data_IF_079958214361
#
_entry.id   IF_079958214361
#
_cell.length_a   1.000
_cell.length_b   1.000
_cell.length_c   1.000
_cell.angle_alpha   90.00
_cell.angle_beta   90.00
_cell.angle_gamma   90.00
#
_symmetry.space_group_name_H-M   'P 1'
#
loop_
_entity.id
_entity.type
_entity.pdbx_description
1 polymer ?
#
# COMPACT_ATOMS: atom_id res chain seq x y z
N UNK A 1 -13.85 10.98 -23.81
CA UNK A 1 -13.43 9.82 -24.89
C UNK A 1 -12.18 9.61 -24.95
N UNK A 2 -11.34 10.74 -25.69
CA UNK A 2 -9.92 10.53 -25.68
C UNK A 2 -9.10 11.59 -24.21
N UNK A 3 -10.75 11.84 -23.42
CA UNK A 3 -9.46 12.59 -21.94
C UNK A 3 -9.29 11.35 -21.11
N UNK A 4 -10.88 10.50 -21.47
CA UNK A 4 -10.55 9.24 -20.41
C UNK A 4 -10.06 8.15 -20.38
N UNK A 5 -9.66 7.91 -22.05
CA UNK A 5 -8.06 7.03 -22.35
C UNK A 5 -6.86 7.48 -22.09
N UNK A 6 -6.88 9.05 -21.57
CA UNK A 6 -5.35 9.37 -21.72
C UNK A 6 -5.56 9.46 -19.93
N UNK A 7 -6.44 9.52 -19.12
CA UNK A 7 -6.48 9.21 -17.94
C UNK A 7 -6.58 7.72 -17.08
N UNK A 8 -7.20 7.02 -18.09
CA UNK A 8 -6.83 5.53 -17.68
C UNK A 8 -5.49 5.54 -17.94
N UNK A 9 -4.83 5.81 -19.04
CA UNK A 9 -3.45 5.62 -19.43
C UNK A 9 -2.69 6.01 -18.46
N UNK A 10 -3.04 7.29 -18.21
CA UNK A 10 -2.23 7.92 -16.61
C UNK A 10 -2.01 7.25 -16.02
N UNK A 11 -3.85 6.74 -15.03
CA UNK A 11 -3.95 6.13 -13.62
C UNK A 11 -3.09 4.55 -13.82
N UNK A 12 -3.17 3.91 -14.90
CA UNK A 12 -1.86 2.65 -15.34
C UNK A 12 -0.48 3.34 -15.29
N UNK A 13 0.01 3.99 -15.89
CA UNK A 13 1.33 4.92 -15.68
C UNK A 13 1.69 4.96 -13.87
N UNK A 14 0.82 5.56 -13.43
CA UNK A 14 0.91 5.96 -12.17
C UNK A 14 0.01 5.07 -10.87
N UNK A 15 -0.68 3.67 -11.20
CA UNK A 15 -1.28 2.81 -10.67
C UNK A 15 0.98 2.03 -10.53
N UNK A 16 1.75 2.35 -9.60
CA UNK A 16 2.76 1.70 -9.05
C UNK A 16 3.74 1.37 -9.85
N UNK A 17 4.65 1.19 -9.77
CA UNK A 17 6.15 0.85 -10.25
C UNK A 17 6.00 -0.72 -10.33
N UNK A 18 6.04 -1.42 -11.57
CA UNK A 18 4.81 -2.56 -11.04
C UNK A 18 5.12 -3.26 -11.20
N UNK A 19 6.73 -3.73 -11.07
CA UNK A 19 7.96 -5.08 -11.07
C UNK A 19 8.89 -4.84 -10.65
N UNK A 20 9.19 -4.04 -9.37
CA UNK A 20 10.99 -3.85 -8.98
C UNK A 20 10.76 -3.68 -7.17
N UNK A 21 9.93 -4.39 -6.87
CA UNK A 21 10.05 -5.11 -5.18
C UNK A 21 11.32 -5.47 -4.86
N UNK A 22 11.89 -4.74 -4.32
CA UNK A 22 13.42 -5.41 -3.95
C UNK A 22 13.04 -6.21 -3.19
N UNK A 23 14.26 -7.09 -2.68
CA UNK A 23 14.14 -8.18 -1.32
C UNK A 23 13.71 -7.77 -0.14
N UNK A 24 14.85 -6.39 0.32
CA UNK A 24 14.35 -5.92 1.48
C UNK A 24 12.98 -5.44 1.94
N UNK A 25 12.52 -4.70 0.43
CA UNK A 25 10.51 -4.21 0.53
C UNK A 25 9.70 -5.45 0.71
N UNK A 26 10.63 -6.50 0.38
CA UNK A 26 9.46 -7.81 0.37
C UNK A 26 9.78 -8.45 1.45
N UNK A 27 10.53 -8.12 2.66
CA UNK A 27 10.69 -8.70 4.12
C UNK A 27 10.21 -7.65 4.39
N UNK A 28 10.65 -6.33 4.73
CA UNK A 28 9.65 -5.09 5.23
C UNK A 28 8.17 -5.22 5.63
N UNK A 29 7.99 -5.74 4.07
CA UNK A 29 6.37 -6.08 3.95
C UNK A 29 5.87 -6.94 4.63
N UNK A 30 7.22 -8.53 4.84
CA UNK A 30 6.47 -9.41 5.26
C UNK A 30 6.33 -8.89 7.08
N UNK A 31 7.38 -8.65 7.42
CA UNK A 31 7.29 -8.45 8.82
C UNK A 31 6.48 -7.41 9.46
N UNK A 32 5.91 -6.35 8.60
CA UNK A 32 4.69 -5.49 8.54
C UNK A 32 3.26 -6.35 8.78
N UNK A 33 3.21 -7.62 8.37
CA UNK A 33 1.90 -8.56 8.10
C UNK A 33 2.38 -9.13 9.39
N UNK A 34 3.59 -9.69 9.56
CA UNK A 34 3.59 -10.12 11.22
C UNK A 34 3.18 -9.41 11.78
N UNK A 35 3.50 -8.32 12.33
CA UNK A 35 3.27 -7.47 13.19
C UNK A 35 1.64 -6.93 13.42
N UNK A 36 1.34 -7.02 12.11
CA UNK A 36 -0.16 -6.89 12.22
C UNK A 36 -1.13 -8.36 12.67
N UNK A 37 -0.57 -9.43 12.07
CA UNK A 37 -0.98 -10.56 13.03
C UNK A 37 -1.23 -10.84 13.95
N UNK A 38 -0.08 -10.54 15.18
CA UNK A 38 0.22 -10.57 16.32
C UNK A 38 -0.33 -9.66 16.87
N UNK A 39 -0.49 -8.76 16.79
CA UNK A 39 -1.19 -7.63 17.21
C UNK A 39 -2.94 -8.24 17.01
N UNK A 40 -2.94 -8.46 16.52
CA UNK A 40 -4.49 -9.10 16.18
C UNK A 40 -4.74 -10.27 17.28
N UNK A 41 -3.76 -11.06 17.19
CA UNK A 41 -3.57 -11.96 18.59
C UNK A 41 -3.60 -11.85 19.91
N UNK A 42 -3.33 -10.60 19.96
CA UNK A 42 -2.85 -10.33 21.12
C UNK A 42 -3.88 -9.20 21.81
N UNK A 43 -3.97 -8.31 21.12
CA UNK A 43 -5.60 -7.78 21.28
C UNK A 43 -6.75 -8.55 22.05
N UNK A 44 -6.90 -9.93 21.07
CA UNK A 44 -7.64 -11.06 21.53
C UNK A 44 -7.56 -11.69 23.17
N UNK A 45 -6.08 -11.59 23.08
CA UNK A 45 -5.31 -11.87 24.63
C UNK A 45 -6.24 -10.85 25.51
N UNK A 46 -5.95 -10.12 25.37
CA UNK A 46 -6.24 -8.75 26.39
C UNK A 46 -7.20 -8.58 26.60
N UNK A 47 -8.58 -9.04 25.96
CA UNK A 47 -10.27 -8.89 26.36
C UNK A 47 -9.95 -10.39 27.25
N UNK A 48 -9.25 -11.49 27.40
CA UNK A 48 -9.37 -12.60 27.80
C UNK A 48 -10.05 -13.78 26.61
N UNK A 49 -9.62 -14.79 27.04
CA UNK A 49 -9.83 -15.70 25.94
C UNK A 49 -10.87 -16.73 26.81
N UNK A 50 -12.32 -17.15 26.59
CA UNK A 50 -12.77 -18.04 27.10
C UNK A 50 -11.91 -19.38 26.67
N UNK A 51 -12.09 -21.04 27.71
CA UNK A 51 -11.81 -21.74 27.35
C UNK A 51 -11.83 -22.54 26.31
N UNK A 52 -13.26 -21.99 25.77
CA UNK A 52 -13.60 -22.61 23.95
C UNK A 52 -12.93 -22.30 23.07
N UNK A 53 -12.16 -20.80 23.08
CA UNK A 53 -11.90 -20.12 22.27
C UNK A 53 -10.59 -20.38 22.16
N UNK A 54 -10.13 -20.32 23.68
CA UNK A 54 -8.29 -21.25 23.11
C UNK A 54 -8.62 -22.15 23.03
N UNK A 55 -8.76 -23.42 23.36
CA UNK A 55 -9.04 -24.64 22.49
C UNK A 55 -9.34 -24.47 20.87
N UNK A 56 -10.34 -23.70 20.06
CA UNK A 56 -10.44 -23.33 18.63
C UNK A 56 -8.55 -22.53 18.46
N UNK A 57 -8.23 -22.02 19.41
CA UNK A 57 -6.91 -20.83 18.50
C UNK A 57 -5.51 -22.41 18.72
N UNK A 58 -6.05 -23.22 19.58
CA UNK A 58 -4.82 -24.17 20.10
C UNK A 58 -4.83 -25.38 18.41
N UNK A 59 -6.04 -25.64 18.01
CA UNK A 59 -6.34 -26.38 17.06
C UNK A 59 -6.03 -25.75 15.54
N UNK A 60 -6.42 -24.44 15.52
CA UNK A 60 -6.00 -23.63 14.39
C UNK A 60 -4.65 -23.62 14.20
N UNK A 61 -3.80 -23.20 15.26
CA UNK A 61 -2.21 -23.16 15.44
C UNK A 61 -1.45 -23.93 14.62
N UNK A 62 -2.17 -24.92 15.55
CA UNK A 62 -1.13 -26.74 14.80
C UNK A 62 -2.01 -26.76 13.15
N UNK A 63 -2.47 -26.70 13.22
CA UNK A 63 -2.70 -26.66 11.61
C UNK A 63 -2.43 -25.87 10.25
N UNK A 64 -2.20 -24.52 11.19
CA UNK A 64 -1.34 -23.76 10.54
C UNK A 64 0.14 -23.65 10.30
N UNK A 65 0.41 -23.66 11.82
CA UNK A 65 2.18 -24.16 11.72
C UNK A 65 2.36 -25.24 10.93
N UNK A 66 1.97 -26.81 10.48
CA UNK A 66 2.37 -27.69 9.72
C UNK A 66 1.75 -27.08 8.21
N UNK A 67 0.74 -27.17 7.97
CA UNK A 67 0.38 -26.40 6.29
C UNK A 67 1.67 -25.34 6.35
N UNK A 68 1.37 -24.20 6.91
CA UNK A 68 2.55 -23.06 6.68
C UNK A 68 4.23 -23.92 6.50
N UNK A 69 4.46 -24.74 6.94
CA UNK A 69 5.86 -25.54 7.02
C UNK A 69 5.73 -26.41 5.41
N UNK A 70 4.86 -26.82 5.27
CA UNK A 70 4.50 -27.34 4.33
C UNK A 70 4.62 -26.41 2.69
N UNK A 71 4.11 -25.03 2.99
CA UNK A 71 3.79 -24.15 1.83
C UNK A 71 5.39 -23.51 1.81
N UNK A 72 5.93 -23.39 2.84
CA UNK A 72 7.19 -22.53 2.96
C UNK A 72 8.36 -23.72 2.04
N UNK A 73 8.49 -25.07 2.33
CA UNK A 73 9.07 -25.87 2.06
C UNK A 73 8.82 -25.96 0.58
N UNK A 74 7.98 -25.99 -0.09
CA UNK A 74 7.64 -25.96 -1.71
C UNK A 74 7.83 -24.37 -2.24
N UNK A 75 7.50 -23.70 -1.65
CA UNK A 75 7.61 -22.37 -2.05
C UNK A 75 6.25 -21.85 -2.66
N UNK A 76 5.37 -22.66 -2.28
CA UNK A 76 4.10 -22.15 -2.87
C UNK A 76 3.27 -21.30 -1.83
N UNK A 77 3.46 -20.17 -2.33
CA UNK A 77 2.55 -18.99 -1.42
C UNK A 77 1.42 -18.58 -2.15
N UNK A 78 0.39 -19.28 -2.63
CA UNK A 78 -1.02 -19.35 -3.43
C UNK A 78 -2.21 -19.43 -1.58
N UNK A 79 -1.55 -19.87 -0.85
CA UNK A 79 -2.15 -19.53 0.50
C UNK A 79 -2.35 -17.92 1.11
N UNK A 80 -1.43 -17.31 0.65
CA UNK A 80 -0.90 -15.86 1.24
C UNK A 80 -1.49 -14.96 0.28
N UNK A 81 -2.08 -15.61 -0.99
CA UNK A 81 -2.52 -14.64 -2.09
C UNK A 81 -3.55 -13.18 -1.64
N UNK A 82 -4.32 -13.31 -0.44
CA UNK A 82 -5.19 -12.23 -0.33
C UNK A 82 -4.40 -11.38 0.82
N UNK A 83 -3.42 -12.39 1.60
CA UNK A 83 -2.91 -11.59 2.46
C UNK A 83 -1.79 -10.70 1.81
N UNK A 84 -1.03 -11.04 1.25
CA UNK A 84 0.07 -10.40 -0.01
C UNK A 84 -0.32 -9.06 -0.53
N UNK A 85 -2.02 -8.84 -1.28
CA UNK A 85 -2.87 -8.46 -2.10
C UNK A 85 -2.72 -6.80 -0.78
N UNK A 86 -3.89 -7.47 0.50
CA UNK A 86 -4.00 -7.01 1.48
C UNK A 86 -2.70 -5.67 1.93
N UNK A 87 -1.47 -6.28 2.24
CA UNK A 87 -0.54 -5.91 2.36
C UNK A 87 0.32 -4.70 1.36
N UNK A 88 0.31 -5.18 0.47
CA UNK A 88 0.53 -3.92 -0.95
C UNK A 88 -0.64 -3.22 -1.06
N UNK A 89 -1.68 -3.39 -1.20
CA UNK A 89 -2.63 -2.26 -0.74
C UNK A 89 -2.59 -1.45 0.09
N UNK A 90 -2.31 -1.73 1.41
CA UNK A 90 -2.42 -1.07 2.47
C UNK A 90 -1.07 0.12 2.36
N UNK A 91 -0.03 -0.30 1.74
CA UNK A 91 1.33 0.58 1.03
C UNK A 91 1.21 1.20 -0.38
N UNK A 92 0.01 1.29 -0.96
CA UNK A 92 -0.44 1.65 -2.30
C UNK A 92 0.33 1.38 -3.44
N UNK A 93 1.30 -0.04 -2.90
CA UNK A 93 1.80 -1.06 -4.05
C UNK A 93 1.02 -1.52 -4.70
N UNK A 94 0.81 -2.29 -5.74
CA UNK A 94 0.36 -3.05 -6.67
C UNK A 94 1.54 -3.89 -7.43
N UNK A 95 1.38 -5.26 -7.57
CA UNK A 95 2.32 -6.10 -8.36
C UNK A 95 1.49 -7.51 -8.66
N UNK A 96 2.51 -7.40 -9.95
CA UNK A 96 1.29 -8.86 -10.87
C UNK A 96 1.64 -9.65 -9.80
N UNK A 97 0.38 -10.58 -10.07
CA UNK A 97 0.52 -11.95 -9.82
C UNK A 97 1.65 -13.29 -10.49
N UNK A 98 2.05 -13.41 -10.29
CA UNK A 98 3.18 -14.42 -10.88
C UNK A 98 4.61 -13.77 -11.37
N UNK A 99 4.39 -12.84 -11.17
CA UNK A 99 5.75 -11.61 -11.54
C UNK A 99 6.84 -12.25 -10.70
N UNK A 100 8.12 -11.72 -10.68
CA UNK A 100 9.40 -12.36 -10.06
C UNK A 100 9.35 -11.58 -8.57
N UNK A 101 8.88 -10.16 -8.57
CA UNK A 101 8.38 -9.40 -7.51
C UNK A 101 7.68 -10.09 -6.77
N UNK A 102 5.94 -10.59 -7.25
CA UNK A 102 5.15 -11.44 -6.74
C UNK A 102 5.83 -12.92 -5.79
N UNK A 103 6.91 -13.59 -6.56
CA UNK A 103 7.00 -14.02 -5.82
C UNK A 103 8.26 -14.55 -4.93
N UNK A 104 8.93 -13.50 -4.76
CA UNK A 104 9.75 -13.04 -3.72
C UNK A 104 8.96 -12.12 -2.58
N UNK A 105 7.75 -11.49 -2.70
CA UNK A 105 6.98 -11.26 -1.67
C UNK A 105 6.24 -12.36 -0.77
N UNK A 106 5.93 -13.29 -1.96
CA UNK A 106 5.37 -14.55 -1.57
C UNK A 106 5.91 -15.51 -0.72
N UNK A 107 7.68 -15.86 -0.93
CA UNK A 107 8.65 -16.17 -0.28
C UNK A 107 8.67 -15.56 1.12
N UNK A 108 9.04 -14.45 1.38
CA UNK A 108 9.18 -13.59 2.60
C UNK A 108 7.72 -13.43 3.37
N UNK A 109 6.81 -13.52 2.70
CA UNK A 109 5.31 -13.85 3.32
C UNK A 109 5.28 -15.24 4.40
N UNK A 110 5.84 -16.62 3.73
CA UNK A 110 6.03 -17.84 3.99
C UNK A 110 6.32 -18.00 4.84
N UNK A 111 8.04 -17.26 5.36
CA UNK A 111 8.83 -16.84 6.45
C UNK A 111 8.52 -16.35 7.58
N UNK A 112 7.39 -15.01 7.44
CA UNK A 112 6.73 -14.59 8.50
C UNK A 112 5.42 -15.29 8.53
N UNK A 113 4.66 -16.08 7.94
CA UNK A 113 3.74 -16.74 8.29
C UNK A 113 4.28 -17.86 9.24
N UNK A 114 5.22 -18.53 9.09
CA UNK A 114 5.71 -19.44 9.69
C UNK A 114 6.63 -19.28 11.02
N UNK A 115 6.60 -17.91 11.45
CA UNK A 115 7.04 -17.28 11.72
C UNK A 115 5.81 -17.26 13.53
N UNK A 116 4.46 -16.27 12.74
CA UNK A 116 3.37 -16.27 13.29
C UNK A 116 2.63 -17.67 14.05
N UNK A 117 3.04 -18.45 13.01
CA UNK A 117 1.99 -19.62 13.26
C UNK A 117 3.26 -20.28 14.40
N UNK A 118 4.21 -20.48 14.56
CA UNK A 118 4.93 -20.56 16.15
C UNK A 118 5.01 -19.76 17.39
N UNK A 119 4.39 -18.54 16.70
CA UNK A 119 4.49 -17.66 18.18
C UNK A 119 2.92 -18.07 18.54
N UNK A 120 1.75 -18.52 17.69
CA UNK A 120 0.75 -18.93 18.22
C UNK A 120 0.64 -20.07 19.05
N UNK A 121 1.59 -20.69 18.51
CA UNK A 121 1.87 -22.29 19.11
C UNK A 121 2.32 -22.02 20.88
N UNK A 122 3.59 -20.94 20.81
CA UNK A 122 3.96 -20.32 22.01
C UNK A 122 2.87 -19.88 22.98
N UNK A 123 2.60 -18.79 22.55
CA UNK A 123 1.62 -17.83 23.24
C UNK A 123 0.24 -18.81 23.78
N UNK A 124 -0.33 -19.45 23.12
CA UNK A 124 -1.49 -20.43 23.58
C UNK A 124 -0.31 -21.36 24.70
N UNK A 125 0.49 -21.74 24.77
CA UNK A 125 1.56 -22.32 26.13
C UNK A 125 1.49 -21.38 26.80
N UNK A 126 1.01 -20.47 27.03
CA UNK A 126 1.33 -19.77 27.83
C UNK A 126 2.92 -18.46 27.60
N UNK A 127 3.78 -19.24 26.93
CA UNK A 127 4.89 -18.29 26.62
C UNK A 127 4.72 -17.19 26.48
N UNK A 128 5.74 -16.12 27.04
CA UNK A 128 5.63 -14.95 26.31
C UNK A 128 6.87 -14.21 25.01
N UNK A 129 5.92 -13.85 24.17
CA UNK A 129 6.06 -13.98 22.70
C UNK A 129 5.84 -12.32 22.76
N UNK A 130 6.67 -11.47 22.62
CA UNK A 130 6.67 -10.13 22.03
C UNK A 130 5.74 -10.06 20.48
N UNK A 131 4.93 -8.83 20.66
CA UNK A 131 3.81 -8.14 19.35
C UNK A 131 5.53 -7.09 18.79
N UNK A 132 6.06 -7.91 17.75
CA UNK A 132 6.73 -7.20 17.32
C UNK A 132 6.47 -6.07 16.51
N UNK A 133 6.85 -4.35 16.84
CA UNK A 133 6.49 -2.94 16.10
C UNK A 133 6.82 -2.90 14.65
N UNK A 134 5.40 -2.33 14.38
CA UNK A 134 5.72 -2.12 12.66
C UNK A 134 6.89 -1.80 12.50
N UNK A 135 7.24 -2.26 11.11
CA UNK A 135 8.27 -2.25 10.61
C UNK A 135 8.25 -0.20 9.92
N UNK A 136 9.15 0.83 10.09
CA UNK A 136 8.71 1.77 9.27
C UNK A 136 8.94 1.96 7.60
N UNK A 137 8.33 2.37 7.39
CA UNK A 137 8.05 2.52 6.00
C UNK A 137 8.86 2.87 5.36
N UNK A 138 9.71 2.58 4.38
CA UNK A 138 11.01 3.20 3.56
C UNK A 138 10.37 4.67 3.22
N UNK A 139 11.37 5.28 3.15
CA UNK A 139 11.33 6.56 2.85
C UNK A 139 10.87 6.78 0.57
N UNK A 140 10.04 6.67 0.73
CA UNK A 140 10.08 6.95 -0.74
C UNK A 140 10.50 8.28 -1.09
N UNK A 141 11.56 8.38 -2.40
CA UNK A 141 11.89 9.67 -2.91
C UNK A 141 10.36 10.29 -3.05
N UNK A 142 10.11 11.88 -2.28
CA UNK A 142 9.20 12.99 -2.41
C UNK A 142 8.61 12.36 -2.95
N UNK A 143 7.06 12.81 -3.28
CA UNK A 143 6.03 12.98 -4.11
C UNK A 143 6.55 14.11 -5.10
N UNK A 144 6.05 13.76 -5.97
CA UNK A 144 6.60 14.52 -7.57
C UNK A 144 5.63 16.11 -7.11
N UNK A 145 6.30 17.23 -7.26
CA UNK A 145 6.10 18.09 -7.47
C UNK A 145 4.69 18.37 -8.28
N UNK A 146 3.20 18.88 -7.84
CA UNK A 146 2.27 19.72 -8.99
C UNK A 146 3.18 20.20 -10.56
N UNK A 147 4.25 20.89 -10.25
CA UNK A 147 4.89 21.29 -11.86
C UNK A 147 5.46 20.08 -12.30
N UNK A 148 6.22 19.06 -11.23
CA UNK A 148 6.42 17.73 -12.37
C UNK A 148 5.53 17.03 -13.02
N UNK A 149 4.11 16.96 -12.21
CA UNK A 149 3.08 16.42 -13.04
C UNK A 149 2.90 17.28 -14.20
N UNK A 150 2.85 18.98 -13.97
CA UNK A 150 2.39 19.86 -15.26
C UNK A 150 3.36 19.33 -16.36
N UNK A 151 4.92 19.68 -16.17
CA UNK A 151 5.56 19.67 -17.03
C UNK A 151 5.43 18.26 -17.99
N UNK A 152 4.88 17.18 -17.11
CA UNK A 152 4.65 16.15 -17.75
C UNK A 152 3.78 15.56 -18.86
N UNK A 153 2.58 16.11 -18.54
CA UNK A 153 1.45 16.47 -19.57
C UNK A 153 1.89 17.19 -20.43
N UNK A 154 2.69 17.73 -20.53
CA UNK A 154 3.13 18.64 -22.11
C UNK A 154 2.42 19.61 -22.72
N UNK A 155 1.71 20.40 -21.77
CA UNK A 155 1.11 21.90 -22.45
C UNK A 155 1.98 22.53 -22.88
N UNK A 156 3.22 22.21 -23.65
CA UNK A 156 4.01 23.20 -24.65
C UNK A 156 2.99 24.00 -25.61
N UNK A 157 2.37 24.80 -25.46
CA UNK A 157 1.64 25.64 -26.17
C UNK A 157 2.57 26.90 -26.28
N UNK A 158 3.92 27.30 -26.98
CA UNK A 158 4.12 28.48 -27.15
C UNK A 158 4.14 29.03 -28.86
N UNK A 159 2.80 28.95 -29.11
CA UNK A 159 2.77 30.19 -30.25
C UNK A 159 3.32 31.40 -29.94
N UNK A 160 4.32 31.07 -30.04
CA UNK A 160 4.82 32.99 -30.51
C UNK A 160 4.51 33.66 -31.44
N UNK A 161 3.18 34.26 -30.73
CA UNK A 161 2.93 35.00 -32.06
C UNK A 161 3.03 36.05 -31.37
N UNK A 162 4.12 37.43 -32.48
CA UNK A 162 4.96 38.45 -31.93
C UNK A 162 3.81 39.31 -32.59
N UNK A 163 3.89 40.35 -31.43
CA UNK A 163 2.60 41.53 -31.87
C UNK A 163 3.39 42.68 -31.65
N UNK A 164 3.24 43.70 -32.46
CA UNK A 164 4.30 44.87 -32.43
C UNK A 164 3.79 46.02 -31.64
N UNK A 165 5.20 46.07 -30.89
CA UNK A 165 5.16 47.61 -30.33
C UNK A 165 3.82 48.78 -30.21
N UNK A 166 2.88 49.17 -29.74
CA UNK A 166 2.61 50.71 -29.93
C UNK A 166 1.77 51.10 -28.88
N UNK A 167 2.47 52.11 -28.20
CA UNK A 167 2.11 52.97 -26.90
C UNK A 167 0.36 53.15 -26.89
N UNK A 168 -0.16 52.92 -25.77
CA UNK A 168 -0.56 54.03 -25.46
C UNK A 168 -1.81 53.89 -23.85
N UNK A 169 -0.93 54.99 -23.22
CA UNK A 169 -2.07 55.03 -22.32
C UNK A 169 -2.51 54.25 -21.28
N UNK A 170 -1.48 54.94 -20.00
CA UNK A 170 -1.97 54.95 -18.30
C UNK A 170 -3.39 55.49 -18.35
N UNK A 171 -4.36 54.91 -17.78
CA UNK A 171 -5.57 55.62 -16.59
C UNK A 171 -6.28 54.61 -16.14
N UNK A 172 -6.31 54.15 -15.02
CA UNK A 172 -6.65 54.71 -14.05
C UNK A 172 -8.61 54.42 -13.85
N UNK A 173 -8.46 54.08 -12.43
CA UNK A 173 -10.17 54.21 -11.83
C UNK A 173 -10.91 53.01 -12.19
N UNK A 174 -12.04 52.77 -11.25
CA UNK A 174 -12.24 52.84 -10.32
C UNK A 174 -13.47 52.26 -9.93
N UNK A 175 -14.10 51.52 -8.93
CA UNK A 175 -15.12 51.49 -8.21
C UNK A 175 -15.99 50.41 -8.74
N UNK A 176 -16.79 49.18 -7.98
CA UNK A 176 -18.17 48.67 -6.93
C UNK A 176 -19.02 48.50 -8.18
N UNK A 177 -19.79 47.83 -7.98
CA UNK A 177 -21.22 47.36 -8.46
C UNK A 177 -21.38 45.98 -7.69
N UNK A 178 -22.38 45.33 -6.14
CA UNK A 178 -23.09 44.70 -5.82
C UNK A 178 -24.29 44.62 -6.40
N UNK A 179 -24.85 43.90 -6.49
CA UNK A 179 -26.30 43.25 -6.73
C UNK A 179 -26.41 42.04 -6.57
N UNK A 180 -26.82 41.15 -5.98
CA UNK A 180 -28.28 40.49 -5.02
C UNK A 180 -29.24 40.01 -6.84
N UNK A 181 -29.40 38.76 -6.27
CA UNK A 181 -30.50 37.99 -6.49
C UNK A 181 -31.47 38.31 -7.57
N UNK A 182 -31.82 37.11 -8.86
CA UNK A 182 -33.12 37.04 -9.12
C UNK A 182 -33.73 35.38 -9.00
N UNK A 183 -34.74 34.79 -7.92
CA UNK A 183 -35.41 33.92 -7.98
C UNK A 183 -35.62 32.82 -6.74
N UNK A 184 -36.46 32.94 -6.05
CA UNK A 184 -37.29 32.61 -4.58
C UNK A 184 -37.72 33.60 -4.15
#
# INVERSE_FOLDING_TARGET
MEFDRELEAIRRRLDGRTDDLTPAEAERLADLWLSWALEEDEEKRREGLSSRDLARKIEAAEIINEGGGDALARGDSHLLAFEMEEVLRSQGLSVQPGSEAWKRLGFAMLKAHKRWAKALVERNAGEVVDTPAPPKAASSPSSSTVEELITGIGIARKRSVKLPFTHIHCQALSVAGSASSVFG
#
